data_IF_505132635638
#
_entry.id   IF_505132635638
#
_cell.length_a   1.000
_cell.length_b   1.000
_cell.length_c   1.000
_cell.angle_alpha   90.00
_cell.angle_beta   90.00
_cell.angle_gamma   90.00
#
_symmetry.space_group_name_H-M   'P 1'
#
loop_
_entity.id
_entity.type
_entity.pdbx_description
1 polymer ?
#
# COMPACT_ATOMS: atom_id res chain seq x y z
N UNK A 1 -33.47 22.89 55.97
CA UNK A 1 -34.79 22.22 56.37
C UNK A 1 -34.38 20.32 55.30
N UNK A 2 -33.97 19.35 55.58
CA UNK A 2 -34.21 18.63 57.40
C UNK A 2 -32.53 17.87 57.22
N UNK A 3 -32.92 17.43 58.84
CA UNK A 3 -31.43 17.19 59.27
C UNK A 3 -31.68 15.64 59.88
N UNK A 4 -30.10 14.98 60.67
CA UNK A 4 -30.57 13.73 61.38
C UNK A 4 -29.96 12.29 60.78
N UNK A 5 -29.52 11.46 61.04
CA UNK A 5 -28.68 11.33 62.43
C UNK A 5 -27.44 10.01 61.94
N UNK A 6 -26.26 10.33 62.90
CA UNK A 6 -25.86 10.07 63.94
C UNK A 6 -25.67 8.15 64.53
N UNK A 7 -24.16 8.35 64.48
CA UNK A 7 -23.61 6.88 65.79
C UNK A 7 -23.71 5.39 65.71
N UNK A 8 -23.03 4.66 65.47
CA UNK A 8 -22.20 4.16 66.87
C UNK A 8 -21.50 3.20 65.93
N UNK A 9 -20.09 3.12 66.88
CA UNK A 9 -19.13 1.77 66.88
C UNK A 9 -19.66 0.60 67.54
N UNK A 10 -19.16 -0.45 66.62
CA UNK A 10 -18.58 -1.42 68.11
C UNK A 10 -17.90 -2.62 67.08
N UNK A 11 -16.68 -2.70 67.81
CA UNK A 11 -16.38 -3.93 68.22
C UNK A 11 -16.74 -5.33 68.00
N UNK A 12 -15.62 -6.40 67.80
CA UNK A 12 -14.53 -6.63 67.94
C UNK A 12 -14.48 -8.53 67.27
N UNK A 13 -12.97 -8.54 67.58
CA UNK A 13 -11.96 -9.31 67.66
C UNK A 13 -12.46 -10.89 66.75
N UNK A 14 -11.70 -11.30 65.53
CA UNK A 14 -11.00 -12.78 66.10
C UNK A 14 -10.03 -12.83 64.50
N UNK A 15 -8.68 -13.33 65.09
CA UNK A 15 -7.83 -14.46 64.38
C UNK A 15 -7.03 -13.14 63.35
N UNK A 16 -5.96 -12.76 64.12
CA UNK A 16 -4.23 -13.20 63.48
C UNK A 16 -4.16 -14.45 62.51
N UNK A 17 -3.88 -14.21 61.47
CA UNK A 17 -2.83 -14.73 60.81
C UNK A 17 -2.15 -13.82 59.55
N UNK A 18 -0.73 -13.71 59.94
CA UNK A 18 0.07 -13.12 59.15
C UNK A 18 0.42 -13.95 58.17
N UNK A 19 0.53 -13.09 56.78
CA UNK A 19 0.90 -14.01 55.83
C UNK A 19 1.43 -13.16 54.48
N UNK A 20 3.08 -12.93 54.73
CA UNK A 20 3.82 -11.83 54.57
C UNK A 20 3.47 -11.90 53.13
N UNK A 21 3.87 -10.12 52.99
CA UNK A 21 3.38 -9.38 51.37
C UNK A 21 4.97 -9.48 51.05
N UNK A 22 5.12 -10.29 49.98
CA UNK A 22 6.04 -10.52 49.15
C UNK A 22 5.74 -9.69 47.88
N UNK A 23 6.65 -8.64 47.52
CA UNK A 23 6.14 -8.71 46.15
C UNK A 23 6.84 -9.18 44.95
N UNK A 24 6.87 -10.19 44.50
CA UNK A 24 7.45 -10.94 43.35
C UNK A 24 7.48 -10.42 42.22
N UNK A 25 9.07 -9.86 41.99
CA UNK A 25 9.13 -9.00 41.46
C UNK A 25 9.20 -10.39 39.66
N UNK A 26 8.62 -10.09 39.03
CA UNK A 26 8.20 -10.88 37.72
C UNK A 26 9.80 -10.91 37.51
N UNK A 27 10.63 -11.74 37.09
CA UNK A 27 11.97 -11.18 36.75
C UNK A 27 11.46 -10.89 34.53
N UNK A 28 11.85 -10.01 34.88
CA UNK A 28 11.92 -9.16 33.56
C UNK A 28 12.84 -9.58 32.60
N UNK A 29 13.32 -10.86 31.80
CA UNK A 29 15.28 -10.93 31.40
C UNK A 29 14.47 -9.86 30.09
N UNK A 30 15.87 -9.29 29.56
CA UNK A 30 15.91 -8.17 28.53
C UNK A 30 16.48 -9.62 27.20
N UNK A 31 15.39 -9.61 26.26
CA UNK A 31 15.35 -10.06 24.74
C UNK A 31 15.52 -8.87 23.78
N UNK A 32 16.66 -9.35 22.93
CA UNK A 32 17.23 -8.39 22.22
C UNK A 32 17.04 -9.11 20.67
N UNK A 33 17.06 -8.71 19.37
CA UNK A 33 16.72 -9.26 18.41
C UNK A 33 17.60 -8.78 17.17
N UNK A 34 18.29 -9.41 16.26
CA UNK A 34 19.66 -9.36 15.85
C UNK A 34 18.87 -9.42 14.36
N UNK A 35 19.24 -8.63 13.13
CA UNK A 35 20.21 -7.63 13.41
C UNK A 35 19.56 -6.43 13.51
N UNK A 36 18.53 -6.22 13.61
CA UNK A 36 18.24 -4.87 14.32
C UNK A 36 18.32 -3.91 15.72
N UNK A 37 19.54 -5.20 16.80
CA UNK A 37 19.24 -4.54 17.95
C UNK A 37 18.40 -4.01 18.37
N UNK A 38 17.35 -4.17 18.44
CA UNK A 38 16.04 -3.74 19.20
C UNK A 38 16.00 -4.97 20.25
N UNK A 39 16.04 -3.96 21.80
CA UNK A 39 15.80 -4.88 23.12
C UNK A 39 14.49 -4.69 23.44
N UNK A 40 13.96 -5.25 24.70
CA UNK A 40 12.51 -5.16 25.02
C UNK A 40 13.18 -5.95 26.39
N UNK A 41 11.97 -5.78 27.46
CA UNK A 41 11.93 -6.70 28.64
C UNK A 41 10.79 -7.54 28.58
N UNK A 42 10.29 -8.48 28.42
CA UNK A 42 9.31 -9.13 28.77
C UNK A 42 9.41 -10.34 29.92
N UNK A 43 7.93 -10.58 30.50
CA UNK A 43 7.70 -11.26 31.64
C UNK A 43 8.28 -13.22 30.94
N UNK A 44 9.13 -13.71 32.01
CA UNK A 44 8.95 -15.21 31.42
C UNK A 44 8.05 -15.79 31.43
N UNK A 45 7.91 -16.40 30.55
CA UNK A 45 7.05 -17.38 30.04
C UNK A 45 5.99 -16.50 28.84
N UNK A 46 6.30 -15.17 28.76
CA UNK A 46 5.71 -14.45 27.65
C UNK A 46 5.92 -15.21 26.23
N UNK A 47 4.94 -15.36 25.42
CA UNK A 47 5.67 -16.06 24.38
C UNK A 47 6.36 -15.13 22.93
N UNK A 48 7.13 -15.82 22.83
CA UNK A 48 8.32 -14.75 21.67
C UNK A 48 7.99 -14.15 20.95
N UNK A 49 6.79 -14.67 19.72
CA UNK A 49 6.24 -13.86 18.80
C UNK A 49 5.30 -13.05 18.96
N UNK A 50 5.14 -12.78 20.45
CA UNK A 50 4.16 -11.39 20.78
C UNK A 50 5.58 -10.39 21.01
N UNK A 51 6.12 -10.95 21.88
CA UNK A 51 7.38 -9.89 22.21
C UNK A 51 7.94 -8.68 21.18
N UNK A 52 8.24 -10.25 20.05
CA UNK A 52 9.06 -9.25 18.63
C UNK A 52 7.92 -8.19 18.14
N UNK A 53 6.49 -8.57 18.13
CA UNK A 53 5.37 -7.95 17.42
C UNK A 53 4.87 -6.72 18.29
N UNK A 54 5.15 -6.67 19.62
CA UNK A 54 5.11 -5.42 20.52
C UNK A 54 6.22 -4.12 19.48
N UNK A 55 7.26 -4.67 19.60
CA UNK A 55 8.68 -3.80 19.10
C UNK A 55 8.67 -3.51 17.56
N UNK A 56 7.33 -4.21 17.19
CA UNK A 56 7.19 -4.01 15.33
C UNK A 56 8.37 -5.02 14.64
N UNK A 57 8.56 -5.86 15.03
CA UNK A 57 9.43 -7.30 14.70
C UNK A 57 8.32 -8.13 14.25
N UNK A 58 8.07 -8.97 12.89
CA UNK A 58 7.15 -9.69 12.34
C UNK A 58 8.13 -11.26 11.99
N UNK A 59 7.19 -12.09 12.89
CA UNK A 59 8.35 -13.33 12.76
C UNK A 59 7.05 -14.01 11.87
N UNK A 60 7.77 -14.64 10.37
CA UNK A 60 6.66 -15.40 9.34
C UNK A 60 6.09 -16.76 10.39
N UNK A 61 4.42 -16.71 10.85
CA UNK A 61 4.33 -17.85 11.20
C UNK A 61 2.99 -18.04 10.72
N UNK A 62 2.98 -18.43 9.45
CA UNK A 62 1.79 -18.82 8.73
C UNK A 62 0.88 -19.54 9.22
N UNK A 63 1.21 -20.52 10.61
CA UNK A 63 0.26 -21.51 10.73
C UNK A 63 -0.03 -21.35 11.88
N UNK A 64 -0.16 -19.45 12.78
CA UNK A 64 -0.93 -18.90 13.23
C UNK A 64 -0.33 -20.10 14.48
N UNK A 65 0.48 -20.22 15.09
CA UNK A 65 1.71 -20.18 16.51
C UNK A 65 1.18 -21.65 16.79
N UNK A 66 0.31 -22.72 16.10
CA UNK A 66 0.30 -24.12 16.80
C UNK A 66 1.78 -24.89 16.31
N UNK A 67 2.88 -24.30 15.86
CA UNK A 67 4.08 -25.11 15.30
C UNK A 67 4.52 -26.00 14.75
N UNK A 68 3.34 -26.07 13.87
CA UNK A 68 3.17 -27.09 12.61
C UNK A 68 3.56 -27.20 10.90
N UNK A 69 3.92 -25.93 10.78
CA UNK A 69 4.58 -25.25 9.46
C UNK A 69 6.09 -25.86 9.58
N UNK A 70 6.64 -25.26 10.37
CA UNK A 70 8.24 -25.41 10.61
C UNK A 70 8.85 -23.76 9.59
N UNK A 71 7.90 -22.84 9.47
CA UNK A 71 8.20 -21.33 9.20
C UNK A 71 8.91 -20.65 9.77
N UNK A 72 8.47 -20.53 11.55
CA UNK A 72 8.69 -19.23 12.03
C UNK A 72 10.39 -20.00 12.78
N UNK A 73 11.32 -20.22 11.75
CA UNK A 73 12.79 -20.33 12.70
C UNK A 73 13.22 -19.30 12.87
N UNK A 74 13.98 -19.22 13.75
CA UNK A 74 14.95 -17.95 14.80
C UNK A 74 15.95 -18.57 15.47
N UNK A 75 17.04 -18.24 15.52
CA UNK A 75 18.26 -18.97 15.88
C UNK A 75 18.62 -17.84 17.47
N UNK A 76 18.97 -18.99 18.04
CA UNK A 76 18.91 -18.27 19.77
C UNK A 76 20.78 -18.31 19.72
N UNK A 77 21.29 -16.85 19.83
CA UNK A 77 22.74 -16.21 20.03
C UNK A 77 23.19 -17.31 21.40
N UNK A 78 22.53 -16.55 22.03
CA UNK A 78 22.81 -16.90 23.66
C UNK A 78 21.35 -16.23 24.61
N UNK A 79 21.41 -17.16 25.79
CA UNK A 79 20.60 -17.59 26.68
C UNK A 79 19.38 -18.29 26.00
N UNK A 80 18.70 -18.74 27.35
CA UNK A 80 17.50 -19.93 27.16
C UNK A 80 16.18 -19.57 27.09
N UNK A 81 15.85 -20.54 25.90
CA UNK A 81 14.24 -20.20 25.70
C UNK A 81 13.40 -21.42 26.27
N UNK A 82 12.16 -21.12 26.90
CA UNK A 82 11.59 -22.46 26.58
C UNK A 82 10.62 -22.48 25.34
N UNK A 83 11.06 -24.13 24.87
CA UNK A 83 10.64 -24.33 23.02
C UNK A 83 10.36 -26.20 23.61
N UNK A 84 9.13 -26.07 22.54
CA UNK A 84 9.14 -27.39 21.67
C UNK A 84 8.89 -27.40 20.39
N UNK A 85 9.13 -28.44 19.94
CA UNK A 85 9.81 -28.95 18.64
C UNK A 85 8.66 -29.95 18.56
N UNK A 86 7.58 -30.21 17.87
CA UNK A 86 6.81 -31.19 17.16
C UNK A 86 7.44 -32.59 16.64
N UNK A 87 8.67 -32.80 16.80
CA UNK A 87 9.71 -33.76 15.83
C UNK A 87 9.66 -32.94 14.26
N UNK A 88 9.27 -31.61 13.84
CA UNK A 88 10.15 -30.97 12.71
C UNK A 88 11.54 -30.32 12.56
N UNK A 89 11.91 -30.65 13.75
CA UNK A 89 13.45 -30.10 13.49
C UNK A 89 14.38 -31.60 13.65
N UNK A 90 15.51 -31.06 13.02
CA UNK A 90 16.86 -32.34 11.99
C UNK A 90 17.33 -32.46 13.59
N UNK A 91 18.03 -32.95 13.99
CA UNK A 91 19.34 -32.85 15.01
C UNK A 91 20.40 -31.83 14.91
N UNK A 92 20.86 -31.45 13.47
CA UNK A 92 21.63 -30.47 13.52
C UNK A 92 21.04 -28.94 13.80
N UNK A 93 19.85 -29.15 13.31
CA UNK A 93 19.24 -27.68 13.46
C UNK A 93 19.18 -27.19 14.86
N UNK A 94 18.52 -28.35 15.97
CA UNK A 94 18.46 -28.47 17.24
C UNK A 94 19.94 -27.56 18.10
N UNK A 95 20.96 -28.36 17.36
CA UNK A 95 22.50 -28.41 17.98
C UNK A 95 23.08 -27.03 17.65
N UNK A 96 22.35 -26.27 16.37
CA UNK A 96 22.61 -25.10 15.89
C UNK A 96 21.76 -24.03 16.71
N UNK A 97 21.21 -24.49 17.72
CA UNK A 97 20.03 -23.28 18.97
C UNK A 97 19.03 -22.74 17.67
N UNK A 98 18.80 -23.50 16.59
CA UNK A 98 17.71 -22.96 15.72
C UNK A 98 16.49 -23.39 16.55
N UNK A 99 14.96 -22.68 17.02
CA UNK A 99 13.80 -22.96 17.24
C UNK A 99 12.79 -22.54 16.40
N UNK A 100 11.53 -22.87 16.84
CA UNK A 100 10.08 -22.25 16.44
C UNK A 100 10.10 -21.31 16.94
N UNK A 101 9.86 -19.85 16.83
CA UNK A 101 9.31 -18.65 16.99
C UNK A 101 8.24 -18.93 18.32
N UNK A 102 7.39 -18.90 16.99
CA UNK A 102 6.16 -19.22 17.48
C UNK A 102 5.37 -20.46 18.78
N UNK A 103 6.00 -21.24 19.21
CA UNK A 103 6.41 -22.25 20.11
C UNK A 103 7.26 -21.60 21.44
N UNK A 104 8.09 -21.09 21.29
CA UNK A 104 8.92 -20.64 22.13
C UNK A 104 8.52 -19.47 22.84
N UNK A 105 8.64 -19.48 24.24
CA UNK A 105 8.32 -18.43 25.29
C UNK A 105 10.11 -18.18 26.47
N UNK A 106 9.80 -16.99 26.86
CA UNK A 106 11.23 -16.49 27.51
C UNK A 106 11.39 -17.27 28.89
N UNK A 107 12.69 -17.58 28.87
CA UNK A 107 13.50 -18.21 29.84
C UNK A 107 13.59 -17.15 30.89
N UNK A 108 14.17 -17.91 32.34
CA UNK A 108 14.93 -16.42 33.46
C UNK A 108 16.08 -16.03 32.97
N UNK A 109 16.24 -15.60 31.66
CA UNK A 109 17.77 -14.90 31.61
C UNK A 109 17.84 -13.91 30.31
N UNK A 110 18.15 -13.40 30.31
CA UNK A 110 18.75 -12.40 29.16
C UNK A 110 18.82 -13.17 27.63
N UNK A 111 18.41 -12.97 26.40
CA UNK A 111 18.32 -13.77 25.29
C UNK A 111 18.63 -12.99 24.01
N UNK A 112 19.68 -13.06 23.64
CA UNK A 112 19.80 -12.62 22.24
C UNK A 112 19.11 -13.61 20.75
N UNK A 113 18.36 -13.33 20.00
CA UNK A 113 17.64 -13.51 18.71
C UNK A 113 18.18 -13.22 17.56
N UNK A 114 18.71 -14.37 17.12
CA UNK A 114 18.89 -14.10 15.47
C UNK A 114 17.55 -14.14 14.40
N UNK A 115 17.32 -13.37 13.68
CA UNK A 115 16.43 -13.14 12.58
C UNK A 115 17.02 -13.15 11.61
N UNK A 116 17.92 -13.59 10.90
CA UNK A 116 18.96 -13.84 9.82
C UNK A 116 17.82 -14.71 9.15
N UNK A 117 17.22 -15.76 9.53
CA UNK A 117 16.48 -17.02 9.13
C UNK A 117 15.31 -16.75 8.73
N UNK A 118 14.50 -15.43 9.16
CA UNK A 118 13.63 -14.78 8.82
C UNK A 118 14.05 -13.67 7.78
N UNK A 119 14.96 -12.85 8.09
CA UNK A 119 15.13 -11.96 7.22
C UNK A 119 16.00 -12.56 5.52
N UNK A 120 15.91 -14.06 5.93
CA UNK A 120 16.62 -14.78 4.53
C UNK A 120 15.83 -15.59 3.47
N UNK A 121 14.71 -15.29 3.62
CA UNK A 121 13.40 -15.87 2.63
C UNK A 121 12.57 -15.53 2.28
N UNK A 122 12.39 -14.44 2.33
CA UNK A 122 11.59 -13.42 1.86
C UNK A 122 12.76 -12.46 0.99
N UNK A 123 12.46 -12.68 -0.45
CA UNK A 123 13.09 -11.96 -1.75
C UNK A 123 13.93 -11.05 -1.42
N UNK A 124 15.34 -10.82 -1.04
CA UNK A 124 16.21 -9.71 -1.48
C UNK A 124 15.96 -9.06 -2.70
N UNK A 125 14.86 -8.34 -2.67
CA UNK A 125 14.71 -6.96 -3.82
C UNK A 125 16.27 -6.45 -3.50
N UNK A 126 17.43 -6.91 -4.36
CA UNK A 126 18.22 -5.72 -4.28
C UNK A 126 17.85 -4.57 -4.92
N UNK A 127 18.76 -3.47 -4.26
CA UNK A 127 18.49 -2.23 -4.82
C UNK A 127 19.20 -1.80 -5.67
N UNK A 128 19.75 -2.70 -6.25
CA UNK A 128 20.35 -3.06 -8.22
C UNK A 128 19.08 -2.53 -9.19
N UNK A 129 19.44 -1.25 -9.44
CA UNK A 129 19.21 -0.58 -11.02
C UNK A 129 19.15 -1.30 -12.00
N UNK A 130 19.14 -2.84 -11.82
CA UNK A 130 19.25 -3.44 -13.17
C UNK A 130 17.56 -3.88 -13.23
N UNK A 131 16.87 -3.66 -14.56
CA UNK A 131 15.56 -3.82 -15.74
C UNK A 131 15.37 -4.96 -14.90
N UNK A 132 14.47 -5.07 -13.67
CA UNK A 132 13.63 -6.56 -13.72
C UNK A 132 12.19 -5.86 -13.73
N UNK A 133 12.50 -6.45 -14.94
CA UNK A 133 11.81 -6.35 -16.25
C UNK A 133 10.51 -7.60 -15.78
N UNK A 134 9.43 -7.82 -14.70
CA UNK A 134 8.93 -8.81 -14.12
C UNK A 134 8.07 -9.27 -15.53
N UNK A 135 8.34 -9.01 -16.82
CA UNK A 135 7.80 -9.86 -18.43
C UNK A 135 8.81 -9.78 -19.05
N UNK A 136 9.03 -11.19 -20.19
CA UNK A 136 9.88 -10.90 -20.91
C UNK A 136 9.51 -9.78 -22.18
N UNK A 137 10.46 -9.02 -22.20
CA UNK A 137 10.07 -7.90 -23.71
C UNK A 137 9.56 -8.20 -24.56
N UNK A 138 9.82 -9.72 -25.41
CA UNK A 138 9.53 -10.32 -26.25
C UNK A 138 7.90 -10.31 -26.07
N UNK A 139 7.39 -10.30 -25.05
CA UNK A 139 5.55 -10.45 -24.79
C UNK A 139 5.13 -9.02 -24.70
N UNK A 140 6.03 -8.03 -24.61
CA UNK A 140 5.41 -6.92 -24.84
C UNK A 140 5.23 -6.41 -26.28
N UNK A 141 3.52 -5.97 -26.56
CA UNK A 141 3.08 -5.42 -27.57
C UNK A 141 3.83 -4.10 -28.31
N UNK A 142 4.02 -4.20 -29.79
CA UNK A 142 5.05 -3.46 -30.20
C UNK A 142 4.06 -1.71 -30.12
N UNK A 143 5.00 -0.87 -30.20
CA UNK A 143 3.86 0.51 -29.40
C UNK A 143 3.30 0.61 -30.49
N UNK A 144 3.42 -0.39 -31.68
CA UNK A 144 1.77 0.03 -32.77
C UNK A 144 0.53 -0.68 -32.32
N UNK A 145 0.85 -1.22 -32.02
CA UNK A 145 -0.15 -1.93 -31.06
C UNK A 145 -0.95 -1.61 -29.98
N UNK A 146 -0.14 -0.64 -29.26
CA UNK A 146 -0.12 -0.01 -28.23
C UNK A 146 -1.53 0.86 -28.69
N UNK A 147 -2.69 1.19 -28.22
CA UNK A 147 -3.58 2.53 -28.25
C UNK A 147 -3.91 3.56 -27.11
N UNK A 148 -2.73 4.01 -26.33
CA UNK A 148 -2.69 4.75 -25.26
C UNK A 148 -4.06 5.37 -24.93
N UNK A 149 -4.55 5.14 -24.02
CA UNK A 149 -5.93 6.03 -23.21
C UNK A 149 -5.65 7.59 -22.66
N UNK A 150 -3.97 7.49 -22.84
CA UNK A 150 -3.67 9.13 -22.65
C UNK A 150 -3.07 9.24 -24.12
N UNK A 151 -3.59 10.78 -24.65
CA UNK A 151 -2.80 11.62 -25.59
C UNK A 151 -2.47 12.31 -25.86
N UNK A 152 -1.86 13.54 -26.54
CA UNK A 152 -1.18 14.97 -26.34
C UNK A 152 -1.47 15.07 -27.51
N UNK A 153 -2.62 16.11 -27.74
CA UNK A 153 -2.68 16.56 -28.81
C UNK A 153 -2.23 18.10 -28.86
N UNK A 154 -1.54 18.78 -29.78
CA UNK A 154 -1.08 20.09 -30.42
C UNK A 154 -1.62 20.87 -31.31
N UNK A 155 -2.71 22.20 -30.83
CA UNK A 155 -3.47 22.87 -31.45
C UNK A 155 -3.08 24.34 -31.23
N UNK A 156 -3.65 24.96 -32.19
CA UNK A 156 -3.54 26.53 -31.97
C UNK A 156 -4.85 27.30 -31.74
N UNK A 157 -4.63 27.82 -30.92
CA UNK A 157 -6.12 28.66 -30.13
C UNK A 157 -5.63 30.03 -30.96
N UNK A 158 -6.64 30.70 -31.46
CA UNK A 158 -6.60 31.84 -32.02
C UNK A 158 -6.88 32.86 -30.94
N UNK A 159 -5.91 34.22 -31.21
CA UNK A 159 -5.72 35.26 -30.44
C UNK A 159 -6.67 35.53 -30.18
N UNK A 160 -7.39 36.84 -29.23
CA UNK A 160 -8.68 37.21 -28.79
C UNK A 160 -8.82 38.25 -29.66
N UNK A 161 -9.89 38.59 -30.28
CA UNK A 161 -10.12 39.46 -31.12
C UNK A 161 -11.39 40.65 -30.26
N UNK A 162 -11.20 41.61 -30.28
CA UNK A 162 -12.40 42.90 -29.66
C UNK A 162 -13.91 42.03 -30.17
N UNK A 163 -13.54 41.61 -31.43
CA UNK A 163 -15.11 41.61 -32.17
C UNK A 163 -16.19 40.07 -31.88
N UNK A 164 -15.19 39.41 -31.29
CA UNK A 164 -15.59 37.91 -31.06
C UNK A 164 -16.15 37.53 -30.09
N UNK A 165 -16.12 38.11 -28.95
CA UNK A 165 -17.03 37.98 -27.40
C UNK A 165 -16.72 36.05 -27.23
N UNK A 166 -15.06 35.89 -27.25
CA UNK A 166 -15.12 34.13 -26.88
C UNK A 166 -14.33 34.31 -25.96
N UNK A 167 -14.91 33.58 -24.95
CA UNK A 167 -13.46 32.75 -23.96
C UNK A 167 -12.59 32.26 -24.32
N UNK A 168 -11.80 31.54 -23.87
CA UNK A 168 -10.42 30.83 -24.00
C UNK A 168 -11.09 29.32 -23.90
N UNK A 169 -12.00 29.25 -23.59
CA UNK A 169 -12.60 27.64 -23.51
C UNK A 169 -14.04 27.44 -24.92
N UNK A 170 -14.41 28.40 -25.15
CA UNK A 170 -14.88 28.48 -26.19
C UNK A 170 -13.65 28.61 -27.82
N UNK A 171 -12.40 29.42 -27.58
CA UNK A 171 -11.46 29.15 -28.61
C UNK A 171 -10.85 27.85 -28.70
N UNK A 172 -10.63 27.24 -27.24
CA UNK A 172 -9.98 25.76 -27.76
C UNK A 172 -10.63 24.72 -28.09
N UNK A 173 -11.96 24.65 -27.54
CA UNK A 173 -13.01 23.92 -28.04
C UNK A 173 -13.41 23.88 -29.65
N UNK A 174 -13.37 25.40 -29.93
CA UNK A 174 -13.29 25.49 -31.81
C UNK A 174 -12.21 24.98 -32.28
N UNK A 175 -11.03 25.07 -31.88
CA UNK A 175 -9.45 24.13 -32.17
C UNK A 175 -9.37 23.05 -32.13
N UNK A 176 -9.91 22.30 -30.99
CA UNK A 176 -10.14 20.96 -31.13
C UNK A 176 -11.44 20.26 -31.82
N UNK A 177 -12.29 20.86 -31.96
CA UNK A 177 -13.27 20.56 -33.28
C UNK A 177 -13.37 20.56 -34.48
N UNK A 178 -12.15 21.53 -34.87
CA UNK A 178 -11.34 21.81 -36.28
C UNK A 178 -11.39 19.95 -37.26
N UNK A 179 -11.27 19.15 -36.23
CA UNK A 179 -10.76 17.63 -36.77
C UNK A 179 -12.29 16.81 -37.01
N UNK A 180 -13.24 17.72 -36.68
CA UNK A 180 -14.44 16.46 -36.22
C UNK A 180 -14.66 15.71 -34.73
N UNK A 181 -15.95 16.16 -34.03
CA UNK A 181 -16.22 15.35 -33.02
C UNK A 181 -16.77 16.42 -32.03
N UNK A 182 -17.14 15.33 -30.98
CA UNK A 182 -17.57 16.21 -30.19
C UNK A 182 -16.23 16.60 -29.21
N UNK A 183 -17.16 17.78 -27.99
CA UNK A 183 -15.65 18.55 -27.58
C UNK A 183 -15.28 17.98 -26.13
N UNK A 184 -14.37 17.58 -26.12
CA UNK A 184 -14.12 16.95 -24.30
C UNK A 184 -14.33 17.75 -23.49
N UNK A 185 -14.27 17.04 -22.34
CA UNK A 185 -15.02 17.58 -20.57
C UNK A 185 -13.55 18.24 -20.37
N UNK A 186 -13.49 19.34 -20.12
CA UNK A 186 -12.19 20.03 -19.43
C UNK A 186 -12.40 20.20 -17.92
N UNK A 187 -11.32 19.49 -17.57
CA UNK A 187 -10.90 19.27 -15.89
C UNK A 187 -10.62 20.27 -15.25
N UNK A 188 -11.04 20.60 -14.10
CA UNK A 188 -11.27 21.94 -13.14
C UNK A 188 -9.07 22.60 -13.13
N UNK A 189 -8.16 21.17 -13.21
CA UNK A 189 -7.14 21.62 -13.39
C UNK A 189 -6.46 22.37 -14.83
N UNK A 190 -6.99 21.46 -15.94
CA UNK A 190 -6.98 22.16 -17.29
C UNK A 190 -7.07 23.44 -17.30
N UNK A 191 -8.27 23.97 -16.65
CA UNK A 191 -9.27 25.32 -16.81
C UNK A 191 -8.36 26.19 -16.09
N UNK A 192 -7.71 25.87 -14.92
CA UNK A 192 -6.78 26.76 -14.43
C UNK A 192 -5.62 26.96 -15.55
N UNK A 193 -4.81 26.49 -15.43
CA UNK A 193 -4.25 26.03 -16.51
C UNK A 193 -4.40 27.02 -18.05
N UNK A 194 -5.50 27.04 -18.88
CA UNK A 194 -6.16 27.42 -19.84
C UNK A 194 -5.68 28.66 -20.15
N UNK A 195 -6.03 29.51 -19.12
CA UNK A 195 -5.48 31.45 -19.67
C UNK A 195 -4.25 31.40 -19.97
N UNK A 196 -3.39 30.37 -18.91
CA UNK A 196 -1.84 31.24 -18.96
C UNK A 196 -1.47 30.60 -20.70
N UNK A 197 -1.43 29.49 -20.64
CA UNK A 197 -1.35 28.52 -21.33
C UNK A 197 -1.72 29.44 -22.66
N UNK A 198 -2.49 29.45 -23.11
CA UNK A 198 -3.24 29.81 -24.49
C UNK A 198 -2.58 31.39 -25.32
N UNK A 199 -1.77 32.15 -23.95
CA UNK A 199 -1.28 33.68 -23.78
C UNK A 199 0.22 33.17 -24.03
N UNK A 200 0.97 32.17 -23.54
CA UNK A 200 2.53 31.60 -24.03
C UNK A 200 2.39 31.18 -25.60
N UNK A 201 3.81 31.14 -26.15
CA UNK A 201 3.71 30.35 -27.22
C UNK A 201 2.64 30.93 -28.62
N UNK A 202 2.06 31.97 -28.27
CA UNK A 202 1.35 32.46 -29.41
C UNK A 202 0.11 31.45 -29.60
N UNK A 203 -0.79 30.96 -28.47
CA UNK A 203 -1.78 30.49 -28.68
C UNK A 203 -1.32 28.94 -29.11
N UNK A 204 -0.08 28.49 -29.67
CA UNK A 204 0.31 27.20 -29.56
C UNK A 204 0.35 25.92 -28.15
N UNK A 205 -0.69 25.75 -27.99
CA UNK A 205 -0.89 24.16 -26.58
C UNK A 205 -0.75 22.85 -27.19
N UNK A 206 -0.56 22.67 -25.87
CA UNK A 206 -0.47 20.69 -25.97
C UNK A 206 -1.40 20.83 -24.75
N UNK A 207 -2.39 20.19 -25.42
CA UNK A 207 -3.49 19.50 -24.74
C UNK A 207 -3.59 17.89 -24.53
N UNK A 208 -3.67 17.66 -22.55
CA UNK A 208 -3.17 16.17 -22.38
C UNK A 208 -5.08 15.63 -22.70
N UNK A 209 -4.85 14.58 -23.34
CA UNK A 209 -6.87 14.12 -23.53
C UNK A 209 -6.45 12.59 -22.99
N UNK A 210 -7.51 12.11 -21.70
CA UNK A 210 -7.39 11.15 -21.51
C UNK A 210 -9.00 10.52 -22.09
N UNK A 211 -8.83 9.50 -22.79
CA UNK A 211 -10.20 8.65 -23.17
C UNK A 211 -10.32 7.15 -22.34
N UNK A 212 -12.03 7.33 -22.21
CA UNK A 212 -12.94 6.92 -21.61
C UNK A 212 -14.06 6.21 -22.23
N UNK A 213 -14.23 5.10 -21.82
CA UNK A 213 -14.94 4.14 -22.99
C UNK A 213 -15.81 4.73 -23.78
N UNK A 214 -16.93 5.80 -23.28
CA UNK A 214 -17.90 6.85 -23.87
C UNK A 214 -17.43 8.26 -23.97
N UNK A 215 -15.94 8.68 -23.48
CA UNK A 215 -16.41 10.19 -23.37
C UNK A 215 -14.23 10.25 -23.10
N UNK A 216 -13.94 11.36 -23.98
CA UNK A 216 -12.62 12.12 -23.42
C UNK A 216 -12.58 13.33 -22.56
N UNK A 217 -11.54 13.25 -22.06
CA UNK A 217 -11.65 14.63 -20.82
C UNK A 217 -10.07 14.93 -21.29
N UNK A 218 -9.91 16.39 -21.18
CA UNK A 218 -9.12 17.17 -21.32
C UNK A 218 -8.53 17.51 -19.65
N UNK A 219 -7.59 17.18 -19.47
CA UNK A 219 -6.80 16.92 -17.61
C UNK A 219 -5.41 17.55 -17.89
N UNK A 220 -4.98 18.15 -18.65
CA UNK A 220 -3.69 19.21 -18.64
C UNK A 220 -3.79 19.89 -20.07
N UNK A 221 -3.59 21.27 -20.08
CA UNK A 221 -3.30 22.45 -21.23
C UNK A 221 -2.08 23.17 -20.94
N UNK A 222 -0.98 23.21 -21.38
CA UNK A 222 0.13 23.52 -21.14
C UNK A 222 0.57 24.08 -22.66
N UNK A 223 1.31 25.75 -22.66
CA UNK A 223 2.12 26.32 -23.88
C UNK A 223 3.08 24.65 -24.45
N UNK A 224 3.28 25.08 -25.64
CA UNK A 224 3.89 23.76 -26.63
C UNK A 224 6.01 24.07 -25.58
N UNK A 225 6.37 24.72 -25.39
CA UNK A 225 7.26 25.29 -24.85
C UNK A 225 7.38 24.44 -23.56
N UNK A 226 6.47 24.20 -22.91
CA UNK A 226 6.96 23.81 -21.81
C UNK A 226 6.03 22.09 -21.97
N UNK A 227 5.93 21.73 -22.71
CA UNK A 227 5.56 20.54 -23.52
C UNK A 227 6.22 19.56 -22.29
N UNK A 228 5.61 18.24 -21.81
CA UNK A 228 6.35 17.59 -21.45
C UNK A 228 5.59 15.68 -21.80
N UNK A 229 6.30 14.64 -21.77
CA UNK A 229 5.80 13.57 -22.28
C UNK A 229 4.97 13.18 -20.82
N UNK A 230 3.49 12.64 -21.30
CA UNK A 230 2.61 12.56 -20.32
C UNK A 230 2.99 11.06 -19.90
N UNK A 231 3.41 11.20 -18.05
CA UNK A 231 3.45 9.78 -17.46
C UNK A 231 2.36 8.76 -17.12
N UNK A 232 2.25 7.49 -17.06
CA UNK A 232 1.51 7.10 -16.40
C UNK A 232 2.14 5.98 -15.52
N UNK A 233 0.87 5.21 -14.80
CA UNK A 233 1.71 4.25 -13.83
C UNK A 233 0.67 2.81 -14.24
N UNK A 234 1.50 2.13 -13.97
CA UNK A 234 1.24 0.71 -13.96
C UNK A 234 1.39 0.03 -12.37
N UNK A 235 0.11 -0.24 -11.49
CA UNK A 235 0.20 -1.29 -10.50
C UNK A 235 -0.06 -2.39 -10.36
N UNK A 236 0.75 -3.51 -9.81
CA UNK A 236 0.24 -4.94 -9.70
C UNK A 236 -0.03 -4.78 -7.98
N UNK A 237 -1.63 -4.68 -7.61
CA UNK A 237 -1.38 -5.71 -5.75
C UNK A 237 -1.90 -7.05 -6.08
N UNK A 238 -0.79 -7.13 -5.63
CA UNK A 238 -0.18 -8.43 -4.88
C UNK A 238 -0.52 -8.68 -3.59
N UNK A 239 -1.32 -10.07 -3.12
CA UNK A 239 -1.34 -10.52 -1.98
C UNK A 239 -0.35 -10.02 -1.00
N UNK A 240 1.11 -10.54 -1.46
CA UNK A 240 2.24 -10.34 -0.48
C UNK A 240 3.16 -9.54 -1.03
N UNK A 241 2.95 -8.94 -2.79
CA UNK A 241 3.96 -7.92 -2.80
C UNK A 241 2.89 -6.68 -3.78
N UNK A 242 3.18 -5.00 -3.19
CA UNK A 242 2.67 -4.69 -4.42
C UNK A 242 4.13 -3.99 -5.33
N UNK A 243 3.32 -4.13 -6.74
CA UNK A 243 4.74 -3.56 -7.55
C UNK A 243 4.34 -2.19 -8.77
N UNK A 244 4.77 -1.38 -8.59
CA UNK A 244 4.87 0.05 -9.45
C UNK A 244 5.42 -0.03 -10.50
N UNK A 245 5.07 0.23 -11.89
CA UNK A 245 6.14 0.59 -13.08
C UNK A 245 5.29 2.32 -13.51
N UNK A 246 6.60 2.63 -13.70
CA UNK A 246 6.46 3.88 -14.14
C UNK A 246 6.70 3.66 -15.84
N UNK A 247 6.03 4.24 -17.08
CA UNK A 247 5.75 4.17 -18.55
C UNK A 247 5.33 5.90 -18.89
N UNK A 248 6.23 5.89 -20.00
CA UNK A 248 6.39 6.95 -20.73
C UNK A 248 5.49 6.47 -21.59
N UNK A 249 4.22 7.45 -21.87
CA UNK A 249 3.25 6.65 -22.53
C UNK A 249 3.24 7.65 -23.92
N UNK A 250 4.16 8.24 -24.20
CA UNK A 250 4.28 8.44 -25.86
C UNK A 250 5.44 7.58 -26.28
N UNK A 251 6.38 6.58 -25.48
CA UNK A 251 7.08 6.04 -26.24
C UNK A 251 6.32 4.49 -25.97
N UNK A 252 5.83 4.24 -25.04
CA UNK A 252 5.21 3.08 -24.02
C UNK A 252 6.73 2.62 -23.44
N UNK A 253 7.64 3.33 -23.35
CA UNK A 253 8.82 2.71 -22.91
C UNK A 253 8.80 2.40 -20.61
N UNK A 254 8.84 1.41 -20.53
CA UNK A 254 8.69 1.31 -18.81
C UNK A 254 10.03 2.18 -18.85
N UNK A 255 9.89 3.43 -17.37
CA UNK A 255 11.07 4.14 -17.36
C UNK A 255 11.85 3.53 -16.07
N UNK A 256 11.11 3.23 -14.81
CA UNK A 256 11.39 2.67 -13.91
C UNK A 256 10.38 1.37 -13.20
N UNK A 257 10.80 0.41 -12.15
CA UNK A 257 9.97 -0.38 -11.90
C UNK A 257 10.44 -0.12 -9.88
N UNK A 258 9.24 -0.37 -8.68
CA UNK A 258 9.89 0.11 -7.23
C UNK A 258 8.56 -1.32 -6.85
N UNK A 259 9.11 -2.06 -6.35
CA UNK A 259 8.04 -2.66 -5.50
C UNK A 259 8.50 -2.69 -3.67
N UNK A 260 7.13 -3.41 -2.90
CA UNK A 260 7.05 -3.45 -1.65
C UNK A 260 6.51 -4.40 -1.23
N UNK A 261 6.52 -4.77 0.03
CA UNK A 261 5.48 -5.83 0.75
C UNK A 261 4.41 -5.07 0.68
N UNK A 262 3.31 -5.66 0.25
CA UNK A 262 1.97 -5.30 0.95
C UNK A 262 1.99 -4.87 2.03
N UNK A 263 1.44 -3.45 2.65
CA UNK A 263 1.16 -2.82 3.76
C UNK A 263 -0.20 -3.75 4.61
N UNK A 264 -1.22 -4.40 3.83
CA UNK A 264 -2.20 -5.23 4.51
C UNK A 264 -1.74 -6.57 5.37
N UNK A 265 -0.56 -6.91 4.83
CA UNK A 265 0.00 -8.08 5.73
C UNK A 265 0.00 -8.31 7.02
N UNK A 266 -0.02 -7.80 7.70
CA UNK A 266 -0.46 -7.56 9.57
C UNK A 266 -1.81 -7.51 9.71
N UNK A 267 -2.74 -7.42 8.64
CA UNK A 267 -4.13 -7.44 8.53
C UNK A 267 -4.69 -8.60 8.05
N UNK A 268 -3.31 -9.45 7.28
CA UNK A 268 -4.09 -11.06 7.09
C UNK A 268 -2.44 -11.77 6.03
N UNK A 269 -2.14 -12.50 5.87
CA UNK A 269 -1.20 -13.20 5.02
C UNK A 269 -1.63 -13.82 4.02
N UNK A 270 -3.11 -13.76 3.61
CA UNK A 270 -3.83 -14.68 2.48
C UNK A 270 -4.96 -13.55 2.28
N UNK A 271 -6.05 -13.81 1.05
CA UNK A 271 -6.82 -13.16 0.55
C UNK A 271 -8.14 -13.65 1.77
N UNK A 272 -8.47 -14.85 2.47
CA UNK A 272 -9.45 -15.11 3.11
C UNK A 272 -9.59 -14.55 4.47
N UNK A 273 -7.99 -14.65 5.31
CA UNK A 273 -7.83 -14.03 6.47
C UNK A 273 -8.24 -12.59 6.07
N UNK A 274 -8.05 -11.87 4.96
CA UNK A 274 -8.01 -10.18 5.07
C UNK A 274 -9.40 -10.15 4.92
N UNK A 275 -10.13 -11.26 4.03
CA UNK A 275 -11.92 -10.76 3.96
C UNK A 275 -12.42 -10.82 5.84
N UNK A 276 -11.75 -12.11 6.50
CA UNK A 276 -12.13 -12.18 7.83
C UNK A 276 -11.74 -10.64 8.41
N UNK A 277 -10.67 -10.53 8.39
CA UNK A 277 -10.55 -8.86 9.35
C UNK A 277 -11.06 -7.86 8.88
N UNK A 278 -11.62 -7.67 7.30
CA UNK A 278 -12.69 -6.73 6.98
C UNK A 278 -14.07 -6.27 7.44
N UNK A 279 -14.71 -7.85 8.37
CA UNK A 279 -15.98 -7.52 8.86
C UNK A 279 -16.34 -6.61 9.08
N UNK A 280 -15.87 -5.57 9.58
CA UNK A 280 -16.15 -3.99 10.09
C UNK A 280 -15.88 -2.78 9.67
N UNK A 281 -16.57 -2.15 9.28
CA UNK A 281 -15.89 -0.23 8.40
C UNK A 281 -14.85 -0.39 8.65
N UNK A 282 -14.34 -0.46 10.25
CA UNK A 282 -13.23 0.32 10.42
C UNK A 282 -11.82 -0.83 9.83
N UNK A 283 -12.52 -2.10 10.13
CA UNK A 283 -10.66 -2.86 9.37
C UNK A 283 -11.18 -2.75 7.78
N UNK A 284 -12.33 -2.56 7.29
CA UNK A 284 -12.21 -2.53 5.92
C UNK A 284 -11.16 -1.27 5.79
N UNK A 285 -11.56 -0.17 6.32
CA UNK A 285 -11.03 1.46 5.75
C UNK A 285 -9.41 1.09 6.20
N UNK A 286 -9.13 0.30 7.47
CA UNK A 286 -7.99 0.13 7.47
C UNK A 286 -6.79 -0.93 6.61
N UNK A 287 -7.23 -1.77 5.96
CA UNK A 287 -6.99 -1.77 5.04
C UNK A 287 -6.60 -1.82 3.86
N UNK A 288 -7.81 -0.80 3.08
CA UNK A 288 -7.70 0.36 2.42
C UNK A 288 -6.43 1.17 2.62
N UNK A 289 -6.76 2.11 3.28
CA UNK A 289 -5.83 2.73 4.06
C UNK A 289 -4.32 2.09 3.78
N UNK A 290 -4.11 0.74 4.29
CA UNK A 290 -2.67 0.14 3.88
C UNK A 290 -2.35 0.02 2.58
N UNK A 291 -3.32 -0.55 1.91
CA UNK A 291 -2.80 -0.70 0.50
C UNK A 291 -2.83 0.26 -0.49
N UNK A 292 -3.57 1.73 -0.10
CA UNK A 292 -2.94 2.81 -0.78
C UNK A 292 -1.84 3.78 -0.22
N UNK A 293 -1.29 3.51 0.93
CA UNK A 293 -0.33 3.55 1.67
C UNK A 293 0.94 3.49 0.68
N UNK A 294 0.68 2.08 0.69
CA UNK A 294 2.24 1.35 0.43
C UNK A 294 2.01 1.28 -1.66
N UNK A 295 1.17 2.30 -2.40
CA UNK A 295 0.96 2.42 -3.70
C UNK A 295 1.69 3.78 -3.45
N UNK A 296 1.14 4.37 -2.63
CA UNK A 296 1.55 6.19 -2.53
C UNK A 296 3.16 6.40 -2.19
N UNK A 297 3.45 5.06 -1.04
CA UNK A 297 4.75 5.40 -1.13
C UNK A 297 5.56 4.55 -2.42
N UNK A 298 5.48 3.86 -2.95
CA UNK A 298 5.69 3.48 -4.54
C UNK A 298 6.30 4.43 -5.03
N UNK A 299 5.26 5.65 -5.48
CA UNK A 299 4.80 6.28 -6.02
C UNK A 299 5.80 7.89 -5.91
N UNK A 300 5.76 8.11 -4.70
CA UNK A 300 6.82 8.80 -3.74
C UNK A 300 8.38 8.34 -3.78
N UNK A 301 8.69 7.30 -4.39
CA UNK A 301 10.17 6.36 -4.45
C UNK A 301 10.14 6.58 -5.70
N UNK A 302 9.62 6.58 -6.70
CA UNK A 302 9.75 7.09 -8.12
C UNK A 302 10.14 8.48 -7.66
N UNK A 303 9.08 9.73 -7.51
CA UNK A 303 9.20 10.96 -7.78
C UNK A 303 11.09 11.44 -7.28
N UNK A 304 11.03 10.82 -6.05
CA UNK A 304 12.30 11.26 -5.35
C UNK A 304 13.58 10.45 -6.31
N UNK A 305 13.48 9.80 -6.75
CA UNK A 305 14.73 8.75 -7.61
C UNK A 305 14.80 9.00 -8.86
N UNK A 306 13.24 8.87 -9.60
CA UNK A 306 13.56 9.17 -10.71
C UNK A 306 13.32 10.62 -11.35
N UNK A 307 13.13 11.48 -10.17
CA UNK A 307 12.62 12.94 -10.66
C UNK A 307 11.32 13.13 -11.22
N UNK A 308 10.73 12.37 -10.94
CA UNK A 308 9.12 12.84 -11.58
C UNK A 308 8.32 13.38 -10.71
N UNK A 309 6.95 14.31 -11.69
CA UNK A 309 6.99 15.33 -10.82
C UNK A 309 5.11 14.67 -10.85
N UNK A 310 4.89 15.18 -9.63
CA UNK A 310 3.55 13.80 -9.25
C UNK A 310 2.59 14.29 -10.37
N UNK A 311 2.42 15.39 -10.65
CA UNK A 311 1.52 16.45 -11.67
C UNK A 311 1.31 15.87 -13.22
N UNK A 312 2.89 15.28 -13.20
CA UNK A 312 3.04 14.84 -14.91
C UNK A 312 2.27 13.42 -15.25
N UNK A 313 2.02 12.40 -13.79
CA UNK A 313 1.99 11.39 -14.14
C UNK A 313 0.15 11.18 -14.27
N UNK A 314 -0.27 11.01 -15.13
CA UNK A 314 -1.82 11.67 -16.17
C UNK A 314 -3.03 9.91 -16.00
N UNK A 315 -2.01 9.10 -15.56
CA UNK A 315 -3.20 7.68 -15.56
C UNK A 315 -2.60 6.95 -14.88
N UNK A 316 -3.51 6.04 -13.96
CA UNK A 316 -2.78 4.91 -13.02
C UNK A 316 -3.53 3.59 -14.15
N UNK A 317 -3.37 2.43 -13.80
CA UNK A 317 -3.77 1.01 -14.46
C UNK A 317 -3.28 0.58 -13.20
N UNK A 318 -4.81 -0.46 -12.88
CA UNK A 318 -4.23 -0.81 -11.51
C UNK A 318 -4.94 -2.41 -12.35
N UNK A 319 -3.61 -3.24 -11.57
CA UNK A 319 -3.71 -4.67 -11.61
C UNK A 319 -4.03 -5.84 -10.22
N UNK A 320 -4.81 -6.54 -10.25
CA UNK A 320 -4.52 -7.52 -8.99
C UNK A 320 -5.70 -8.30 -8.60
N UNK A 321 -5.64 -9.37 -7.97
CA UNK A 321 -6.82 -10.08 -7.61
C UNK A 321 -8.21 -9.58 -7.73
N UNK A 322 -9.44 -9.64 -7.42
CA UNK A 322 -11.29 -9.48 -7.02
C UNK A 322 -10.72 -9.29 -5.82
N UNK A 323 -9.68 -9.80 -4.75
CA UNK A 323 -10.12 -8.64 -3.46
C UNK A 323 -9.29 -7.88 -3.18
N UNK A 324 -8.09 -7.80 -3.47
CA UNK A 324 -6.98 -7.06 -3.53
C UNK A 324 -7.54 -5.44 -4.15
N UNK A 325 -8.27 -5.79 -5.65
CA UNK A 325 -9.23 -4.40 -5.86
C UNK A 325 -10.00 -4.08 -4.98
N UNK A 326 -10.91 -4.53 -4.75
CA UNK A 326 -12.17 -4.32 -3.69
C UNK A 326 -11.70 -3.57 -2.94
N UNK A 327 -10.32 -4.17 -1.68
CA UNK A 327 -9.33 -3.27 -0.49
C UNK A 327 -9.44 -2.26 -0.71
N UNK A 328 -8.53 -2.11 -2.15
CA UNK A 328 -8.37 -0.92 -2.71
C UNK A 328 -9.35 0.28 -3.12
N UNK A 329 -10.11 -0.29 -3.18
CA UNK A 329 -11.89 0.71 -2.99
C UNK A 329 -12.44 1.00 -2.37
N UNK A 330 -12.39 -0.20 -1.30
CA UNK A 330 -12.82 -0.18 0.29
C UNK A 330 -14.36 -0.70 -0.02
N UNK A 331 -14.57 -1.44 -0.40
CA UNK A 331 -15.63 -2.38 -0.95
C UNK A 331 -15.45 -3.56 -0.61
N UNK A 332 -16.66 -4.02 0.60
CA UNK A 332 -17.10 -5.08 1.40
C UNK A 332 -16.59 -6.31 0.72
N UNK A 333 -15.58 -7.34 1.21
CA UNK A 333 -15.26 -8.34 0.32
C UNK A 333 -16.24 -9.13 1.05
N UNK A 334 -17.07 -9.79 2.04
CA UNK A 334 -17.11 -10.48 1.99
C UNK A 334 -18.10 -11.63 1.49
N UNK A 335 -19.23 -11.30 0.21
CA UNK A 335 -19.25 -11.75 -0.54
C UNK A 335 -18.49 -12.89 -1.61
N UNK A 336 -17.27 -12.41 -1.70
CA UNK A 336 -16.99 -12.96 -2.83
C UNK A 336 -16.33 -14.40 -1.98
N UNK A 337 -16.59 -14.77 -1.01
CA UNK A 337 -15.74 -16.01 -0.11
C UNK A 337 -17.09 -16.70 0.13
N UNK A 338 -18.51 -16.47 0.44
CA UNK A 338 -20.04 -16.94 0.37
C UNK A 338 -20.39 -17.25 -0.64
N UNK A 339 -20.78 -18.08 -0.79
CA UNK A 339 -21.64 -19.08 -1.59
C UNK A 339 -22.73 -18.16 -2.37
N UNK A 340 -22.93 -17.61 -3.56
CA UNK A 340 -22.47 -18.04 -4.49
C UNK A 340 -21.14 -17.28 -5.35
N UNK A 341 -20.67 -16.65 -4.20
CA UNK A 341 -19.41 -16.49 -4.55
C UNK A 341 -18.99 -15.15 -5.23
N UNK A 342 -20.39 -14.01 -4.83
CA UNK A 342 -20.49 -12.76 -5.70
C UNK A 342 -19.74 -11.44 -5.06
N UNK A 343 -18.73 -11.40 -6.03
CA UNK A 343 -18.59 -9.66 -5.62
C UNK A 343 -18.66 -8.83 -6.18
N UNK A 344 -19.00 -7.76 -5.58
CA UNK A 344 -19.50 -6.43 -5.78
C UNK A 344 -19.50 -5.93 -7.24
N UNK A 345 -18.28 -6.45 -8.29
CA UNK A 345 -18.23 -5.86 -9.19
C UNK A 345 -17.44 -6.88 -9.94
N UNK A 346 -17.12 -7.08 -11.30
CA UNK A 346 -16.35 -7.96 -12.32
C UNK A 346 -15.63 -6.37 -13.32
N UNK A 347 -16.36 -5.28 -13.53
CA UNK A 347 -16.18 -4.39 -14.44
C UNK A 347 -15.94 -2.75 -13.63
N UNK A 348 -15.26 -2.83 -13.74
CA UNK A 348 -14.56 -1.27 -12.84
C UNK A 348 -14.69 -0.10 -13.66
N UNK A 349 -15.80 0.90 -13.84
CA UNK A 349 -15.61 2.35 -14.23
C UNK A 349 -14.36 2.78 -13.84
N UNK A 350 -13.62 3.58 -14.66
CA UNK A 350 -12.72 4.75 -14.21
C UNK A 350 -12.61 5.50 -13.13
N UNK A 351 -12.22 5.52 -11.79
CA UNK A 351 -11.90 7.01 -11.03
C UNK A 351 -11.08 7.87 -11.02
N UNK A 352 -11.21 8.96 -10.45
CA UNK A 352 -10.73 10.19 -10.22
C UNK A 352 -8.93 9.32 -9.31
N UNK A 353 -8.00 10.17 -9.50
CA UNK A 353 -6.51 9.80 -8.72
C UNK A 353 -7.49 10.15 -7.15
N UNK A 354 -8.01 11.61 -6.85
CA UNK A 354 -8.47 11.80 -5.44
C UNK A 354 -9.88 10.93 -4.98
N UNK A 355 -10.37 10.15 -5.54
CA UNK A 355 -11.63 9.07 -5.27
C UNK A 355 -10.75 7.90 -4.76
N UNK A 356 -9.43 7.89 -5.34
CA UNK A 356 -8.82 6.69 -5.11
C UNK A 356 -7.68 6.98 -3.91
N UNK A 357 -7.05 8.37 -3.38
CA UNK A 357 -6.45 8.36 -2.58
C UNK A 357 -4.92 9.10 -3.04
N UNK A 358 -4.59 8.75 -4.41
CA UNK A 358 -3.60 8.62 -4.83
C UNK A 358 -2.84 9.78 -5.13
N UNK A 359 -1.65 9.76 -4.82
CA UNK A 359 -1.08 11.25 -4.53
C UNK A 359 -0.39 11.95 -5.55
N UNK A 360 -1.11 12.05 -6.69
CA UNK A 360 -0.93 12.13 -8.44
C UNK A 360 -1.46 13.54 -8.38
N UNK A 361 -1.12 13.54 -10.24
CA UNK A 361 -2.59 14.55 -10.54
C UNK A 361 -3.84 14.52 -10.38
N UNK A 362 -4.57 15.48 -9.37
CA UNK A 362 -5.77 15.02 -8.92
C UNK A 362 -6.98 14.48 -9.91
N UNK A 363 -6.77 15.28 -11.49
CA UNK A 363 -7.62 15.08 -12.55
C UNK A 363 -7.27 13.74 -13.21
N UNK A 364 -6.11 12.76 -12.48
CA UNK A 364 -5.83 11.55 -13.53
C UNK A 364 -6.91 10.78 -13.33
N UNK A 365 -6.93 9.73 -14.46
CA UNK A 365 -7.49 8.79 -13.98
C UNK A 365 -7.37 7.58 -14.11
N UNK A 366 -7.76 6.69 -13.02
CA UNK A 366 -7.54 5.48 -12.30
C UNK A 366 -8.47 4.15 -13.05
N UNK A 367 -7.36 3.23 -13.90
CA UNK A 367 -8.52 2.13 -14.79
C UNK A 367 -7.94 1.01 -13.42
N UNK A 368 -8.81 -0.26 -14.14
CA UNK A 368 -8.77 -1.53 -13.08
C UNK A 368 -9.26 -2.33 -14.35
N UNK A 369 -7.79 -3.41 -14.22
CA UNK A 369 -8.05 -4.54 -15.18
C UNK A 369 -8.93 -5.73 -14.63
N UNK A 370 -10.04 -5.65 -15.57
CA UNK A 370 -11.35 -6.40 -15.33
C UNK A 370 -11.17 -7.86 -14.14
#
# INVERSE_FOLDING_TARGET
MKNRNICVNLCSDLCLSVVPSFPFLTPMPKITFQPSSKTVEAPIGTPLHEVARAIGIDIHAPCGGTGTCGKCLVRVISGEVHHGSLGILSREQIEQGIILACTATVGNGDVVIDLSMQTGSAGKFSDSSDQLLLVDPVLLPSKQDLSAVVRTVEVTVDSPQLADGLSDVDRLTRALRAGGGEAPEISLGALRQLADAVREDSGRVSVVLCEEEDRARIISVLPQSRRKAPIGIAVDVGTTTVAVQEVDLESGTILSTHTDYNGQIPCGLDVISRINYARTPQRLDELRCKVVATINSLIEKSCVQDGLVREEIVCVWVSGNTTMQHLLLGLPPEHIRLDPYTPTLLRYPSFSATQVDFSINPDARVFFSP
#
